data_IF_993301120705
#
_entry.id   IF_993301120705
#
_cell.length_a   1.000
_cell.length_b   1.000
_cell.length_c   1.000
_cell.angle_alpha   90.00
_cell.angle_beta   90.00
_cell.angle_gamma   90.00
#
_symmetry.space_group_name_H-M   'P 1'
#
loop_
_entity.id
_entity.type
_entity.pdbx_description
1 polymer ?
#
# COMPACT_ATOMS: atom_id res chain seq x y z
N UNK A 1 -13.47 7.51 16.17
CA UNK A 1 -14.22 7.31 16.32
C UNK A 1 -15.08 5.99 16.67
N UNK A 2 -15.62 5.55 17.47
CA UNK A 2 -16.44 4.58 18.09
C UNK A 2 -16.91 3.49 16.84
N UNK A 3 -17.75 4.81 16.09
CA UNK A 3 -18.64 4.61 15.18
C UNK A 3 -17.79 3.99 13.55
N UNK A 4 -16.14 3.92 13.25
CA UNK A 4 -15.45 3.73 12.30
C UNK A 4 -15.92 2.46 11.98
N UNK A 5 -15.90 2.08 10.34
CA UNK A 5 -16.20 0.80 9.97
C UNK A 5 -14.92 0.85 8.93
N UNK A 6 -14.84 0.03 8.77
CA UNK A 6 -13.68 -0.66 8.35
C UNK A 6 -14.49 -2.23 6.98
N UNK A 7 -13.64 -2.41 5.93
CA UNK A 7 -13.91 -2.97 5.08
C UNK A 7 -12.71 -3.05 3.68
N UNK A 8 -12.07 -4.18 3.68
CA UNK A 8 -10.83 -4.45 2.51
C UNK A 8 -11.50 -5.63 1.44
N UNK A 9 -11.29 -5.17 -0.03
CA UNK A 9 -11.78 -6.41 -0.58
C UNK A 9 -10.61 -6.42 -1.66
N UNK A 10 -10.57 -7.34 -2.12
CA UNK A 10 -9.59 -7.67 -3.70
C UNK A 10 -10.49 -7.61 -5.10
N UNK A 11 -10.00 -6.30 -5.88
CA UNK A 11 -11.12 -6.35 -7.50
C UNK A 11 -10.80 -6.97 -8.19
N UNK A 12 -11.05 -8.04 -8.95
CA UNK A 12 -10.69 -8.95 -10.10
C UNK A 12 -11.24 -8.74 -11.30
N UNK A 13 -11.78 -7.48 -11.36
CA UNK A 13 -12.70 -6.71 -12.14
C UNK A 13 -14.05 -7.09 -12.69
N UNK A 14 -14.48 -6.74 -13.48
CA UNK A 14 -16.20 -6.66 -13.49
C UNK A 14 -16.73 -8.14 -14.53
N UNK A 15 -17.99 -8.44 -14.74
CA UNK A 15 -18.71 -9.12 -15.47
C UNK A 15 -18.66 -10.73 -15.03
N UNK A 16 -18.50 -11.37 -15.61
CA UNK A 16 -18.43 -12.76 -15.56
C UNK A 16 -16.86 -13.20 -15.81
N UNK A 17 -16.06 -12.73 -16.19
CA UNK A 17 -14.57 -12.87 -16.50
C UNK A 17 -14.20 -12.43 -14.62
N UNK A 18 -14.44 -11.64 -14.28
CA UNK A 18 -14.00 -10.85 -13.08
C UNK A 18 -14.82 -11.98 -11.61
N UNK A 19 -16.09 -12.35 -11.57
CA UNK A 19 -16.64 -13.07 -10.98
C UNK A 19 -15.97 -14.42 -11.03
N UNK A 20 -15.16 -15.43 -12.25
CA UNK A 20 -14.28 -16.41 -12.31
C UNK A 20 -13.10 -16.40 -11.37
N UNK A 21 -13.13 -14.79 -12.01
CA UNK A 21 -11.53 -14.85 -11.56
C UNK A 21 -11.58 -14.76 -9.91
N UNK A 22 -12.20 -13.99 -9.10
CA UNK A 22 -12.62 -14.33 -7.81
C UNK A 22 -13.08 -15.71 -7.23
N UNK A 23 -13.92 -16.22 -7.70
CA UNK A 23 -14.34 -17.88 -7.49
C UNK A 23 -12.72 -18.74 -7.61
N UNK A 24 -12.32 -18.14 -8.67
CA UNK A 24 -10.70 -19.07 -8.78
C UNK A 24 -9.96 -18.57 -7.19
N UNK A 25 -9.84 -17.11 -6.99
CA UNK A 25 -8.80 -16.63 -5.94
C UNK A 25 -8.89 -16.99 -4.47
N UNK A 26 -10.60 -17.31 -4.44
CA UNK A 26 -11.50 -17.46 -3.13
C UNK A 26 -11.12 -19.20 -2.74
N UNK A 27 -10.79 -19.95 -3.57
CA UNK A 27 -10.34 -21.19 -3.34
C UNK A 27 -9.01 -21.60 -3.36
N UNK A 28 -8.09 -20.69 -3.51
CA UNK A 28 -6.46 -20.57 -3.47
C UNK A 28 -5.81 -20.82 -2.14
N UNK A 29 -4.91 -21.23 -1.70
CA UNK A 29 -4.25 -21.17 -0.47
C UNK A 29 -3.05 -20.28 -1.13
N UNK A 30 -3.60 -18.40 -0.78
CA UNK A 30 -2.23 -18.07 -0.95
C UNK A 30 -0.78 -18.50 -0.14
N UNK A 31 -0.51 -19.17 0.65
CA UNK A 31 0.24 -19.11 1.38
C UNK A 31 0.84 -21.42 1.28
N UNK A 32 -0.13 -21.56 -0.12
CA UNK A 32 0.68 -22.86 -0.43
C UNK A 32 1.87 -22.96 -0.74
N UNK A 33 2.08 -22.07 -1.59
CA UNK A 33 3.72 -22.10 -2.17
C UNK A 33 4.43 -20.93 -2.21
N UNK A 34 4.00 -20.70 -0.70
CA UNK A 34 5.05 -19.09 0.10
C UNK A 34 6.75 -20.29 0.06
N UNK A 35 7.65 -19.04 -0.05
CA UNK A 35 9.06 -19.19 -0.08
C UNK A 35 9.30 -19.38 1.35
N UNK A 36 10.47 -20.47 1.60
CA UNK A 36 10.94 -20.39 3.41
C UNK A 36 11.18 -19.32 3.53
N UNK A 37 10.62 -19.16 4.61
CA UNK A 37 11.04 -17.98 6.08
C UNK A 37 11.87 -17.71 5.74
N UNK A 38 12.31 -15.89 5.25
CA UNK A 38 13.80 -15.46 4.74
C UNK A 38 13.72 -15.70 3.36
N UNK A 39 13.72 -16.28 2.67
CA UNK A 39 14.13 -16.59 0.88
C UNK A 39 12.65 -15.19 0.12
N UNK A 40 12.02 -15.00 0.73
CA UNK A 40 10.83 -13.85 0.15
C UNK A 40 10.91 -14.50 -1.62
N UNK A 41 10.43 -13.19 -2.30
CA UNK A 41 10.05 -13.61 -4.29
C UNK A 41 11.00 -13.54 -4.83
N UNK A 42 11.62 -13.85 -5.88
CA UNK A 42 12.65 -13.59 -6.90
C UNK A 42 12.51 -12.40 -7.32
N UNK A 43 14.21 -12.31 -7.50
CA UNK A 43 14.45 -11.07 -8.16
C UNK A 43 13.79 -10.33 -9.17
N UNK A 44 13.23 -11.26 -10.00
CA UNK A 44 12.18 -10.99 -10.77
C UNK A 44 10.44 -10.60 -10.46
N UNK A 45 10.44 -11.73 -9.67
CA UNK A 45 9.12 -10.81 -9.17
C UNK A 45 8.82 -9.93 -8.42
N UNK A 46 10.08 -9.98 -7.97
CA UNK A 46 9.99 -8.38 -7.04
C UNK A 46 9.96 -7.20 -8.24
N UNK A 47 10.85 -7.55 -9.17
CA UNK A 47 11.15 -5.91 -10.08
C UNK A 47 9.84 -5.58 -11.57
N UNK A 48 9.10 -7.00 -11.17
CA UNK A 48 8.25 -6.67 -12.77
C UNK A 48 6.88 -6.62 -11.94
N UNK A 49 6.41 -6.90 -10.42
CA UNK A 49 5.97 -6.72 -9.84
C UNK A 49 5.07 -5.31 -9.85
N UNK A 50 3.27 -4.91 -9.54
CA UNK A 50 3.28 -3.65 -9.46
C UNK A 50 1.75 -3.63 -8.82
N UNK A 51 0.91 -3.02 -8.06
CA UNK A 51 0.01 -2.96 -7.76
C UNK A 51 -1.03 -1.50 -7.50
N UNK A 52 -2.33 -1.32 -7.04
CA UNK A 52 -2.99 -0.14 -7.24
C UNK A 52 -3.73 -0.35 -6.25
N UNK A 53 -4.18 0.37 -4.88
CA UNK A 53 -4.99 0.35 -3.99
C UNK A 53 -5.61 1.63 -3.99
N UNK A 54 -7.32 1.68 -4.23
CA UNK A 54 -8.25 2.36 -4.35
C UNK A 54 -8.83 2.55 -2.69
N UNK A 55 -9.01 3.75 -2.34
CA UNK A 55 -9.41 3.99 -0.87
C UNK A 55 -10.58 5.00 -1.13
N UNK A 56 -11.80 4.69 -0.47
CA UNK A 56 -13.06 4.93 -0.41
C UNK A 56 -13.43 5.42 0.95
N UNK A 57 -13.70 6.31 1.24
CA UNK A 57 -14.23 6.91 2.71
C UNK A 57 -15.33 7.82 2.45
N UNK A 58 -16.18 7.18 2.89
CA UNK A 58 -18.00 7.53 2.85
C UNK A 58 -18.05 8.35 4.54
N UNK A 59 -17.84 9.92 3.85
CA UNK A 59 -18.79 11.25 5.27
C UNK A 59 -20.30 10.90 4.87
N UNK A 60 -20.98 11.70 5.54
CA UNK A 60 -22.78 11.68 5.57
C UNK A 60 -22.69 12.45 4.43
N UNK A 61 -22.15 13.24 3.91
CA UNK A 61 -22.79 14.04 2.54
C UNK A 61 -21.69 13.97 1.22
N UNK A 62 -20.57 13.22 1.59
CA UNK A 62 -19.57 13.43 0.32
C UNK A 62 -19.16 12.12 0.79
N UNK A 63 -18.36 11.50 -0.50
CA UNK A 63 -17.68 10.02 -0.78
C UNK A 63 -16.02 10.64 -1.07
N UNK A 64 -15.09 10.41 -0.06
CA UNK A 64 -13.66 11.18 -1.02
C UNK A 64 -13.41 9.84 -1.39
N UNK A 65 -12.65 9.54 -2.52
CA UNK A 65 -11.72 8.25 -3.04
C UNK A 65 -9.81 8.94 -3.14
N UNK A 66 -8.93 8.11 -3.16
CA UNK A 66 -7.98 8.21 -3.24
C UNK A 66 -7.01 6.93 -3.99
N UNK A 67 -6.30 7.26 -4.72
CA UNK A 67 -5.68 6.13 -5.19
C UNK A 67 -3.99 5.95 -4.96
N UNK A 68 -3.35 5.06 -4.35
CA UNK A 68 -1.82 4.60 -4.15
C UNK A 68 -1.51 3.16 -5.58
N UNK A 69 -0.79 3.74 -6.28
CA UNK A 69 0.23 2.86 -7.01
C UNK A 69 1.73 2.66 -6.70
N UNK A 70 2.08 1.32 -6.84
CA UNK A 70 3.72 0.97 -6.61
C UNK A 70 3.99 0.36 -7.91
N UNK A 71 5.77 0.63 -8.58
CA UNK A 71 6.20 0.32 -9.64
C UNK A 71 6.65 -1.48 -9.58
N UNK A 72 6.38 -1.57 -8.21
CA UNK A 72 7.24 -2.99 -7.74
C UNK A 72 6.32 -3.77 -6.61
N UNK A 73 6.52 -5.02 -6.56
CA UNK A 73 5.90 -6.15 -5.75
C UNK A 73 6.08 -5.02 -4.34
N UNK A 74 4.23 -5.40 -3.82
CA UNK A 74 4.39 -4.65 -2.30
C UNK A 74 4.78 -5.07 -1.67
N UNK A 75 5.13 -6.86 -1.53
CA UNK A 75 5.44 -7.38 -0.18
C UNK A 75 7.07 -6.74 0.03
N UNK A 76 7.90 -6.60 -0.67
CA UNK A 76 9.28 -6.72 -0.55
C UNK A 76 9.78 -5.71 -1.47
N UNK A 77 10.06 -5.32 -2.59
CA UNK A 77 10.40 -4.47 -3.24
C UNK A 77 10.05 -2.85 -3.00
N UNK A 78 8.85 -2.85 -3.09
CA UNK A 78 7.95 -2.04 -2.87
C UNK A 78 8.43 -1.30 -1.25
N UNK A 79 7.76 -2.13 -0.63
CA UNK A 79 8.00 -1.87 0.86
C UNK A 79 9.64 -1.76 1.90
N UNK A 80 10.43 -2.40 1.04
CA UNK A 80 11.82 -2.14 1.17
C UNK A 80 12.21 -0.05 0.66
N UNK A 81 11.63 0.42 -0.32
CA UNK A 81 11.86 1.73 -0.80
C UNK A 81 11.23 2.62 0.39
N UNK A 82 9.70 2.22 0.99
CA UNK A 82 8.60 2.73 1.58
C UNK A 82 9.55 3.10 3.09
N UNK A 83 9.72 1.51 3.31
CA UNK A 83 11.01 1.58 5.11
C UNK A 83 11.94 2.71 5.11
N UNK A 84 12.69 2.46 4.05
CA UNK A 84 13.84 3.12 3.85
C UNK A 84 13.80 4.57 3.81
N UNK A 85 12.66 5.37 2.93
CA UNK A 85 12.21 6.65 2.52
C UNK A 85 11.64 6.95 4.04
N UNK A 86 10.79 6.23 4.86
CA UNK A 86 10.21 6.42 6.38
C UNK A 86 10.99 6.95 7.12
N UNK A 87 12.42 5.99 7.20
CA UNK A 87 13.36 6.46 8.10
C UNK A 87 14.18 7.76 7.68
N UNK A 88 14.56 7.67 6.67
CA UNK A 88 15.65 9.28 5.73
C UNK A 88 14.27 10.18 6.56
N UNK A 89 13.27 10.05 6.37
CA UNK A 89 12.19 11.58 6.50
C UNK A 89 12.20 11.73 7.95
N UNK A 90 11.89 11.01 8.71
CA UNK A 90 12.06 10.50 10.17
C UNK A 90 13.47 11.88 9.99
N UNK A 91 14.25 11.34 9.81
CA UNK A 91 15.97 11.92 10.51
C UNK A 91 16.08 13.34 9.77
N UNK A 92 15.58 13.42 8.48
CA UNK A 92 16.26 14.65 7.95
C UNK A 92 14.95 15.63 7.70
N UNK A 93 13.54 15.39 7.39
CA UNK A 93 12.95 16.34 7.28
C UNK A 93 11.58 16.42 8.87
N UNK A 94 11.66 15.90 9.90
CA UNK A 94 10.28 15.45 10.68
C UNK A 94 11.65 15.85 12.29
N UNK A 95 12.54 17.02 12.15
CA UNK A 95 13.75 17.32 13.37
C UNK A 95 12.75 18.06 14.38
N UNK A 96 11.24 18.63 14.26
CA UNK A 96 11.01 18.83 15.27
C UNK A 96 9.97 18.24 15.57
N UNK A 97 9.60 16.96 15.06
CA UNK A 97 8.59 16.07 15.61
C UNK A 97 8.71 16.09 17.19
N UNK A 98 8.51 16.17 18.13
CA UNK A 98 8.47 15.64 19.13
C UNK A 98 8.26 14.13 19.34
N UNK A 99 9.22 13.97 20.87
CA UNK A 99 9.27 12.05 21.38
C UNK A 99 7.16 11.66 21.56
N UNK A 100 7.36 10.39 20.86
CA UNK A 100 6.15 9.89 21.00
C UNK A 100 5.99 8.58 20.38
N UNK A 101 4.82 7.91 19.86
CA UNK A 101 4.49 6.92 18.99
C UNK A 101 3.29 7.23 18.26
N UNK A 102 3.99 7.31 16.97
CA UNK A 102 2.70 7.66 16.06
C UNK A 102 3.13 7.07 14.91
N UNK A 103 1.69 6.92 13.89
CA UNK A 103 1.65 6.32 12.65
C UNK A 103 2.14 7.10 11.60
N UNK A 104 2.72 6.54 10.65
CA UNK A 104 3.49 7.51 9.55
C UNK A 104 2.76 8.84 9.29
N UNK A 105 1.22 8.21 8.85
CA UNK A 105 0.60 9.72 8.10
C UNK A 105 0.81 10.65 9.50
N UNK A 106 0.43 10.73 10.67
CA UNK A 106 0.23 11.44 11.73
C UNK A 106 1.93 12.17 12.03
N UNK A 107 2.84 11.19 11.71
CA UNK A 107 4.61 11.79 12.01
C UNK A 107 5.02 12.46 10.79
N UNK A 108 4.82 11.97 9.49
CA UNK A 108 5.53 12.67 8.66
C UNK A 108 4.75 12.65 7.48
N UNK A 109 3.58 13.08 7.34
CA UNK A 109 2.31 13.55 6.57
C UNK A 109 2.71 13.72 4.49
N UNK A 110 2.76 14.78 4.23
CA UNK A 110 2.89 14.86 2.85
C UNK A 110 4.65 15.02 2.57
N UNK A 111 5.95 15.12 3.92
CA UNK A 111 6.95 14.68 3.59
C UNK A 111 7.12 13.59 3.07
N UNK A 112 5.99 12.56 3.55
CA UNK A 112 6.67 10.85 3.49
C UNK A 112 6.04 10.80 1.90
N UNK A 113 5.20 11.45 1.53
CA UNK A 113 4.51 11.36 0.08
C UNK A 113 5.38 11.63 -0.64
N UNK A 114 5.71 12.78 -0.71
CA UNK A 114 7.00 13.38 -1.74
C UNK A 114 8.49 12.77 -1.79
N UNK A 115 8.80 11.80 -0.70
CA UNK A 115 9.81 11.35 -1.32
C UNK A 115 9.47 10.30 -1.47
N UNK A 116 8.35 9.29 -1.36
CA UNK A 116 7.87 8.21 -1.67
C UNK A 116 7.62 8.05 -3.25
N UNK A 117 6.75 9.16 -3.87
CA UNK A 117 6.70 9.70 -5.38
C UNK A 117 8.34 9.88 -6.08
N UNK A 118 9.30 10.35 -5.32
CA UNK A 118 10.85 10.81 -5.76
C UNK A 118 11.08 9.55 -5.79
N UNK A 119 11.36 8.71 -4.39
CA UNK A 119 12.50 8.18 -4.99
C UNK A 119 12.37 6.18 -4.41
N UNK A 120 10.66 6.28 -4.66
CA UNK A 120 10.40 4.80 -4.20
C UNK A 120 9.42 4.20 -5.08
N UNK A 121 9.14 5.27 -6.13
CA UNK A 121 8.07 4.93 -7.48
C UNK A 121 6.81 4.73 -7.11
N UNK A 122 6.00 5.50 -6.30
CA UNK A 122 4.89 5.75 -6.00
C UNK A 122 4.18 6.68 -6.52
N UNK A 123 3.01 6.23 -6.52
CA UNK A 123 1.93 8.09 -6.94
C UNK A 123 0.90 7.80 -6.08
N UNK A 124 0.69 9.33 -6.02
CA UNK A 124 -0.53 9.22 -4.84
C UNK A 124 -1.52 10.24 -5.66
N UNK A 125 -2.87 9.70 -5.69
CA UNK A 125 -3.88 10.74 -6.01
C UNK A 125 -5.38 11.22 -5.35
N UNK A 126 -5.66 11.80 -5.36
CA UNK A 126 -7.21 12.31 -4.63
C UNK A 126 -8.00 12.30 -5.87
N UNK A 127 -9.17 11.75 -6.25
CA UNK A 127 -9.93 12.11 -7.13
C UNK A 127 -11.46 12.73 -6.86
#
# INVERSE_FOLDING_TARGET
GEDFKYNEMWIQGSGEEGKAAAEFISTMNPLGDAPEPGEGPSKESRENGNYDVLFCADLDDQTIKASVSGDMDPGYGSTSKMITESAVCLVKDCKDLPGGIYTPAASMGEKLIKRLERNAGLSFKVE
#
